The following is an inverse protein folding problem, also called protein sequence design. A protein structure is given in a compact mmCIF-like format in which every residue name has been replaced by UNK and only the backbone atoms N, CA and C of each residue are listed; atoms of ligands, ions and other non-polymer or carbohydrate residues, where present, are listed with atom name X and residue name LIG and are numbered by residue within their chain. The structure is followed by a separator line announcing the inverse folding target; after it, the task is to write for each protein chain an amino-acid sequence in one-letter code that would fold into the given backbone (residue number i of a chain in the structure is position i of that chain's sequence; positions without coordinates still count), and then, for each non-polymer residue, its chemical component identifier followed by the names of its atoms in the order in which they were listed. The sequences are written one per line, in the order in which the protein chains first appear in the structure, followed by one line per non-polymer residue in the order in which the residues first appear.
data_IF_677189295940
#
_entry.id   IF_677189295940
#
_cell.length_a   1.000
_cell.length_b   1.000
_cell.length_c   1.000
_cell.angle_alpha   90.00
_cell.angle_beta   90.00
_cell.angle_gamma   90.00
#
_symmetry.space_group_name_H-M   'P 1'
#
loop_
_entity.id
_entity.type
_entity.pdbx_description
1 polymer ?
#
# COMPACT_ATOMS: atom_id res chain seq x y z
N UNK A 1 -2.70 37.67 -73.68
CA UNK A 1 -2.41 37.60 -72.33
C UNK A 1 -2.88 36.73 -71.15
N UNK A 2 -2.04 35.51 -71.04
CA UNK A 2 -1.68 34.63 -69.33
C UNK A 2 -3.10 34.19 -68.97
N UNK A 3 -3.51 33.01 -70.07
CA UNK A 3 -4.29 31.91 -69.36
C UNK A 3 -3.71 31.36 -67.68
N UNK A 4 -4.73 31.35 -66.74
CA UNK A 4 -4.49 31.06 -65.54
C UNK A 4 -4.80 29.66 -64.86
N UNK A 5 -3.74 28.38 -65.20
CA UNK A 5 -3.92 27.07 -64.84
C UNK A 5 -4.45 26.82 -63.71
N UNK A 6 -6.10 26.48 -63.64
CA UNK A 6 -6.25 26.15 -61.73
C UNK A 6 -5.59 24.57 -61.91
N UNK A 7 -4.69 24.31 -61.15
CA UNK A 7 -4.06 23.04 -60.84
C UNK A 7 -5.33 21.77 -59.83
N UNK A 8 -6.00 21.29 -60.11
CA UNK A 8 -6.84 20.59 -59.06
C UNK A 8 -5.66 20.11 -57.88
N UNK A 9 -6.13 20.07 -56.30
CA UNK A 9 -5.35 19.58 -55.51
C UNK A 9 -5.45 18.14 -55.18
N UNK A 10 -4.56 17.41 -55.32
CA UNK A 10 -4.51 16.08 -55.20
C UNK A 10 -5.17 15.59 -53.66
N UNK A 11 -5.80 14.48 -53.79
CA UNK A 11 -6.28 14.24 -52.48
C UNK A 11 -4.73 13.82 -51.65
N UNK A 12 -5.17 13.60 -50.20
CA UNK A 12 -4.26 13.28 -49.26
C UNK A 12 -3.98 12.70 -49.69
N UNK A 13 -2.61 11.67 -49.64
CA UNK A 13 -2.77 9.66 -49.63
C UNK A 13 -3.57 8.99 -48.82
N UNK A 14 -4.05 8.11 -48.61
CA UNK A 14 -4.60 7.62 -47.64
C UNK A 14 -3.80 7.00 -46.08
N UNK A 15 -2.30 6.65 -47.22
CA UNK A 15 -1.14 6.24 -45.90
C UNK A 15 -0.64 7.65 -45.06
N UNK A 16 -0.86 8.83 -45.10
CA UNK A 16 -0.86 9.57 -44.45
C UNK A 16 -1.77 9.76 -43.32
N UNK A 17 -2.69 9.34 -43.37
CA UNK A 17 -4.17 9.28 -42.78
C UNK A 17 -3.63 8.50 -41.29
N UNK A 18 -3.16 7.20 -41.61
CA UNK A 18 -2.93 5.85 -40.81
C UNK A 18 -1.84 6.41 -40.13
N UNK A 19 -0.58 6.65 -40.51
CA UNK A 19 0.61 7.10 -40.14
C UNK A 19 0.48 8.12 -38.90
N UNK A 20 -0.35 8.82 -38.63
CA UNK A 20 -0.76 9.95 -37.85
C UNK A 20 -1.44 9.09 -36.91
N UNK A 21 -2.20 7.99 -36.57
CA UNK A 21 -2.53 7.54 -35.87
C UNK A 21 -2.01 6.58 -35.24
N UNK A 22 -0.87 5.75 -35.86
CA UNK A 22 0.17 4.90 -35.31
C UNK A 22 1.27 5.48 -34.43
N UNK A 23 1.71 7.05 -34.13
CA UNK A 23 2.84 7.69 -33.57
C UNK A 23 2.34 8.72 -32.35
N UNK A 24 1.07 8.40 -32.16
CA UNK A 24 0.76 8.58 -30.26
C UNK A 24 1.39 7.53 -29.58
N UNK A 25 2.38 8.12 -28.67
CA UNK A 25 2.91 7.10 -27.82
C UNK A 25 2.13 6.62 -26.91
N UNK A 26 1.93 5.36 -26.63
CA UNK A 26 0.88 4.91 -25.17
C UNK A 26 1.49 5.68 -24.25
N UNK A 27 2.37 5.93 -24.24
CA UNK A 27 3.40 6.20 -23.21
C UNK A 27 2.59 7.63 -22.67
N UNK A 28 1.95 9.24 -23.54
CA UNK A 28 1.53 9.60 -23.06
C UNK A 28 0.25 9.57 -22.65
N UNK A 29 -0.23 8.76 -22.53
CA UNK A 29 -1.91 8.42 -22.01
C UNK A 29 -2.26 7.90 -20.85
N UNK A 30 -0.88 6.58 -20.64
CA UNK A 30 -0.61 6.17 -19.47
C UNK A 30 0.15 7.34 -18.78
N UNK A 31 1.07 8.18 -18.76
CA UNK A 31 1.64 9.37 -17.81
C UNK A 31 0.68 10.48 -17.41
N UNK A 32 -0.72 10.52 -18.41
CA UNK A 32 -1.86 11.43 -18.37
C UNK A 32 -2.53 10.60 -16.85
N UNK A 33 -2.75 9.64 -16.52
CA UNK A 33 -3.44 8.51 -15.53
C UNK A 33 -2.51 8.72 -14.51
N UNK A 34 -0.94 8.83 -14.45
CA UNK A 34 -0.56 8.56 -13.47
C UNK A 34 -0.35 9.90 -12.59
N UNK A 35 -0.02 11.06 -13.26
CA UNK A 35 -0.63 12.15 -13.06
C UNK A 35 -1.75 12.80 -11.82
N UNK A 36 -3.18 12.03 -12.68
CA UNK A 36 -4.35 12.57 -12.05
C UNK A 36 -4.80 11.56 -10.45
N UNK A 37 -3.99 10.61 -10.59
CA UNK A 37 -4.30 9.49 -9.50
C UNK A 37 -3.51 10.04 -8.15
N UNK A 38 -2.29 10.56 -8.59
CA UNK A 38 -1.29 10.95 -7.50
C UNK A 38 -2.01 12.26 -6.97
N UNK A 39 -3.21 12.61 -7.39
CA UNK A 39 -3.57 14.06 -6.84
C UNK A 39 -5.08 13.66 -5.83
N UNK A 40 -5.25 12.50 -6.02
CA UNK A 40 -7.14 12.52 -5.04
C UNK A 40 -6.45 12.42 -3.77
N UNK A 41 -5.44 11.58 -3.25
CA UNK A 41 -5.31 12.30 -1.64
C UNK A 41 -4.72 13.40 -1.50
N UNK A 42 -4.42 14.19 -2.26
CA UNK A 42 -3.46 15.29 -2.16
C UNK A 42 -5.45 16.58 -1.99
N UNK A 43 -6.34 16.44 -2.43
CA UNK A 43 -7.50 17.20 -2.68
C UNK A 43 -8.13 17.55 -1.08
N UNK A 44 -7.63 16.57 -0.33
CA UNK A 44 -8.15 16.96 1.10
C UNK A 44 -6.98 17.82 1.73
N UNK A 45 -7.80 18.70 2.11
CA UNK A 45 -7.35 19.95 3.37
C UNK A 45 -5.76 19.55 4.34
N UNK A 46 -5.08 19.44 4.94
CA UNK A 46 -4.15 19.04 5.27
C UNK A 46 -4.24 19.03 7.16
N UNK A 47 -5.41 19.42 7.28
CA UNK A 47 -6.08 19.21 8.66
C UNK A 47 -6.77 17.49 8.63
N UNK A 48 -7.60 17.70 7.78
CA UNK A 48 -8.49 16.60 7.24
C UNK A 48 -7.39 15.16 7.20
N UNK A 49 -6.87 15.00 6.15
CA UNK A 49 -5.55 14.66 6.14
C UNK A 49 -5.01 13.60 7.39
N UNK A 50 -4.19 14.86 8.43
CA UNK A 50 -3.69 14.49 9.41
C UNK A 50 -5.01 13.80 10.59
N UNK A 51 -6.26 14.45 10.91
CA UNK A 51 -7.45 13.30 11.43
C UNK A 51 -7.47 12.15 10.97
N UNK A 52 -7.66 11.92 9.65
CA UNK A 52 -7.76 10.69 9.03
C UNK A 52 -6.54 9.52 9.41
N UNK A 53 -5.08 10.13 9.34
CA UNK A 53 -3.77 9.23 10.01
C UNK A 53 -4.22 9.05 11.16
N UNK A 54 -4.51 10.22 12.31
CA UNK A 54 -4.52 9.52 13.41
C UNK A 54 -5.73 8.51 13.81
N UNK A 55 -6.81 8.83 13.36
CA UNK A 55 -7.91 8.27 13.48
C UNK A 55 -7.60 6.68 12.96
N UNK A 56 -6.81 6.54 11.87
CA UNK A 56 -6.86 5.12 11.22
C UNK A 56 -5.66 4.69 11.97
N UNK A 57 -4.51 5.39 12.85
CA UNK A 57 -3.63 4.67 13.76
C UNK A 57 -4.43 4.17 14.78
N UNK A 58 -5.23 5.07 15.42
CA UNK A 58 -6.06 4.45 16.24
C UNK A 58 -6.81 3.37 16.75
N UNK A 59 -7.45 3.35 14.95
CA UNK A 59 -8.55 1.86 14.89
C UNK A 59 -7.28 0.62 14.71
N UNK A 60 -6.38 0.82 14.22
CA UNK A 60 -5.36 0.12 14.23
C UNK A 60 -4.89 -0.84 15.34
N UNK A 61 -4.63 -0.03 16.41
CA UNK A 61 -3.74 0.10 17.48
C UNK A 61 -5.20 -0.79 18.05
N UNK A 62 -6.39 -0.67 17.91
CA UNK A 62 -7.62 -1.12 19.04
C UNK A 62 -8.07 -2.39 18.31
N UNK A 63 -7.34 -2.38 17.18
CA UNK A 63 -7.76 -3.89 16.24
C UNK A 63 -6.46 -4.91 16.62
N UNK A 64 -5.43 -4.61 16.54
CA UNK A 64 -4.49 -4.92 17.90
C UNK A 64 -4.77 -5.13 18.97
N UNK A 65 -5.11 -4.61 19.99
CA UNK A 65 -5.47 -4.97 21.59
C UNK A 65 -7.17 -5.59 21.63
N UNK A 66 -7.49 -5.77 20.41
CA UNK A 66 -8.76 -6.94 20.92
C UNK A 66 -7.92 -7.94 20.06
N UNK A 67 -7.14 -8.28 19.56
CA UNK A 67 -6.56 -9.63 18.61
C UNK A 67 -5.69 -10.06 19.89
N UNK A 68 -5.12 -9.10 20.76
CA UNK A 68 -4.03 -9.52 21.94
C UNK A 68 -5.16 -9.99 22.95
N UNK A 69 -6.04 -9.62 23.20
CA UNK A 69 -7.19 -9.69 24.50
C UNK A 69 -7.81 -11.54 23.91
N UNK A 70 -7.78 -11.72 23.26
CA UNK A 70 -7.95 -13.60 22.81
C UNK A 70 -7.00 -14.22 22.52
N UNK A 71 -5.51 -13.28 22.80
CA UNK A 71 -4.34 -14.58 23.10
C UNK A 71 -4.25 -15.56 21.51
N UNK A 72 -4.55 -14.51 20.57
CA UNK A 72 -4.24 -14.73 18.77
C UNK A 72 -2.84 -14.60 18.17
N UNK A 73 -2.19 -15.13 17.63
CA UNK A 73 -0.68 -14.76 17.75
C UNK A 73 -0.67 -13.74 16.13
N UNK A 74 -1.74 -12.67 15.72
CA UNK A 74 -1.60 -12.35 14.62
C UNK A 74 -1.28 -10.70 15.10
N UNK A 75 -1.16 -9.78 14.74
CA UNK A 75 -0.80 -8.43 14.84
C UNK A 75 -1.96 -7.36 14.50
N UNK A 76 -2.87 -7.78 13.04
CA UNK A 76 -3.42 -6.70 12.47
C UNK A 76 -3.44 -4.89 12.86
N UNK A 77 -2.18 -4.75 13.15
CA UNK A 77 -1.63 -3.39 13.74
C UNK A 77 -1.33 -2.81 12.21
N UNK A 78 -1.53 -3.27 11.05
CA UNK A 78 -0.79 -2.54 9.64
C UNK A 78 -2.09 -2.20 8.26
N UNK A 79 -3.20 -3.08 8.73
CA UNK A 79 -4.26 -2.80 7.82
C UNK A 79 -4.60 -1.37 7.72
N UNK A 80 -4.87 -0.35 8.40
CA UNK A 80 -5.09 0.70 7.55
C UNK A 80 -3.75 1.54 7.25
N UNK A 81 -2.63 0.75 7.63
CA UNK A 81 -1.33 1.08 7.02
C UNK A 81 -0.97 1.10 5.65
N UNK A 82 -1.36 0.01 4.86
CA UNK A 82 -1.46 -0.52 3.89
C UNK A 82 -2.18 -0.02 3.10
N UNK A 83 -3.64 0.22 3.73
CA UNK A 83 -4.71 0.95 3.22
C UNK A 83 -4.52 2.25 2.83
N UNK A 84 -4.02 3.42 3.87
CA UNK A 84 -3.36 4.47 3.60
C UNK A 84 -2.30 4.67 2.60
N UNK A 85 -1.50 3.65 2.50
CA UNK A 85 -0.48 3.67 1.40
C UNK A 85 -0.92 3.57 -0.31
N UNK A 86 -1.78 2.52 -0.18
CA UNK A 86 -2.35 2.40 -1.09
C UNK A 86 -3.16 3.65 -2.01
N UNK A 87 -4.18 3.51 -1.19
CA UNK A 87 -5.11 4.76 -1.63
C UNK A 87 -4.66 6.03 -1.42
N UNK A 88 -3.69 6.91 -0.76
CA UNK A 88 -3.74 7.95 -0.71
C UNK A 88 -2.11 8.63 -0.67
N UNK A 89 -1.16 7.57 -0.25
CA UNK A 89 0.06 7.33 -0.69
C UNK A 89 1.34 7.37 0.09
N UNK A 90 2.61 7.09 -0.02
CA UNK A 90 3.64 6.82 0.65
C UNK A 90 3.20 7.94 2.12
N UNK A 91 3.16 9.31 2.46
CA UNK A 91 3.60 9.74 3.38
C UNK A 91 2.26 9.58 4.16
N UNK A 92 1.03 9.17 3.86
CA UNK A 92 -0.31 9.05 4.95
C UNK A 92 0.20 7.64 5.27
N UNK A 93 0.43 6.57 4.62
CA UNK A 93 0.98 5.24 5.18
C UNK A 93 1.46 5.23 6.19
N UNK A 94 2.50 6.29 6.18
CA UNK A 94 4.17 5.96 6.97
C UNK A 94 3.33 6.42 8.53
N UNK A 95 2.91 7.96 8.35
CA UNK A 95 2.40 8.33 9.29
C UNK A 95 1.39 7.46 10.04
N UNK A 96 0.46 6.68 9.40
CA UNK A 96 -0.69 5.96 9.68
C UNK A 96 0.02 4.43 10.60
N UNK A 97 1.16 4.55 10.12
CA UNK A 97 1.73 3.07 10.54
C UNK A 97 3.14 3.61 11.79
N UNK A 98 3.56 4.84 11.82
CA UNK A 98 3.96 5.28 13.01
C UNK A 98 2.86 5.73 14.11
N UNK A 99 1.93 6.20 13.65
CA UNK A 99 0.83 6.41 14.91
C UNK A 99 -0.10 5.09 15.72
N UNK A 100 0.13 4.41 14.58
CA UNK A 100 -0.20 3.00 15.58
C UNK A 100 0.15 2.66 16.00
N UNK A 101 1.64 2.46 16.42
CA UNK A 101 2.75 2.08 17.63
C UNK A 101 2.78 2.92 18.82
N UNK A 102 2.40 4.38 18.40
CA UNK A 102 2.39 5.25 19.51
C UNK A 102 0.93 4.82 20.33
N UNK A 103 -0.39 5.02 19.50
CA UNK A 103 -1.51 4.35 20.09
C UNK A 103 -1.27 3.63 20.67
N UNK A 104 -0.56 1.84 20.32
CA UNK A 104 -0.35 0.98 20.85
C UNK A 104 0.41 1.03 22.16
N UNK A 105 1.24 2.13 22.32
CA UNK A 105 1.81 2.12 23.40
C UNK A 105 1.38 3.11 24.77
N UNK A 106 0.42 3.96 24.43
CA UNK A 106 -0.56 4.63 25.02
C UNK A 106 -1.75 3.29 25.67
N UNK A 107 -1.95 2.52 24.54
CA UNK A 107 -2.83 1.42 25.15
C UNK A 107 -2.33 0.35 26.12
N UNK A 108 -1.33 0.68 25.76
CA UNK A 108 -0.61 -0.30 26.74
C UNK A 108 -0.40 0.26 28.14
N UNK A 109 -0.66 1.14 28.52
CA UNK A 109 -0.23 2.05 30.11
C UNK A 109 0.82 3.16 29.64
N UNK A 110 1.80 2.76 28.98
CA UNK A 110 2.86 4.06 28.17
C UNK A 110 3.87 4.61 29.22
N UNK A 111 4.08 3.69 29.90
CA UNK A 111 5.34 3.89 31.40
C UNK A 111 6.32 3.09 31.01
N UNK A 112 6.66 2.28 31.29
CA UNK A 112 7.25 0.51 30.98
C UNK A 112 8.23 0.21 29.59
N UNK A 113 8.85 0.73 29.20
CA UNK A 113 9.78 0.26 28.29
C UNK A 113 9.68 0.97 26.97
N UNK A 114 9.10 1.42 26.39
CA UNK A 114 8.00 1.84 25.35
C UNK A 114 8.24 1.06 23.87
N UNK A 115 8.00 -0.39 24.17
CA UNK A 115 8.47 -1.63 23.55
C UNK A 115 7.72 -1.20 22.11
N UNK A 116 6.69 -0.84 22.02
CA UNK A 116 5.92 -0.90 20.76
C UNK A 116 6.54 0.26 19.74
N UNK A 117 6.76 1.42 20.49
CA UNK A 117 7.58 2.31 19.86
C UNK A 117 8.26 2.15 18.75
N UNK A 118 9.46 1.02 19.43
CA UNK A 118 10.73 0.59 18.48
C UNK A 118 9.80 -0.55 17.22
N UNK A 119 8.68 -1.40 17.23
CA UNK A 119 7.93 -1.50 16.28
C UNK A 119 7.32 -0.66 14.96
N UNK A 120 7.52 0.72 15.35
CA UNK A 120 6.77 1.98 14.59
C UNK A 120 7.78 1.55 13.17
N UNK A 121 8.85 1.55 12.88
CA UNK A 121 9.68 0.96 11.51
C UNK A 121 9.10 -0.16 10.93
N UNK A 122 8.48 -1.37 11.66
CA UNK A 122 8.02 -2.25 11.02
C UNK A 122 6.89 -2.00 10.66
N UNK A 123 6.40 -1.21 10.86
CA UNK A 123 5.17 -0.52 10.02
C UNK A 123 5.17 0.65 9.09
N UNK A 124 5.77 1.23 9.27
CA UNK A 124 6.17 2.04 7.98
C UNK A 124 7.08 1.79 7.16
N UNK A 125 7.48 -0.08 7.37
CA UNK A 125 7.85 -0.12 5.78
C UNK A 125 6.92 -1.21 5.31
N UNK A 126 5.95 -1.56 6.11
CA UNK A 126 4.83 -1.82 5.59
C UNK A 126 4.03 -0.91 4.08
N UNK A 127 3.93 0.53 4.68
CA UNK A 127 3.79 1.44 4.06
C UNK A 127 4.26 1.51 2.83
N UNK A 128 5.78 1.38 2.59
CA UNK A 128 6.54 1.29 1.74
C UNK A 128 6.90 0.46 0.56
N UNK A 129 6.55 -0.98 0.87
CA UNK A 129 6.32 -1.72 -0.01
C UNK A 129 5.36 -1.90 -0.14
N UNK A 130 4.05 -1.84 0.09
CA UNK A 130 2.50 -1.45 -0.90
C UNK A 130 2.51 -0.79 -1.30
N UNK A 131 3.41 0.59 -0.90
CA UNK A 131 3.34 1.33 -1.66
C UNK A 131 4.36 1.88 -3.19
N UNK A 132 5.26 1.08 -2.80
CA UNK A 132 5.71 0.53 -4.24
C UNK A 132 5.48 -0.41 -5.23
N UNK A 133 4.44 -1.31 -4.67
CA UNK A 133 3.94 -2.17 -5.91
C UNK A 133 2.71 -1.20 -6.49
N UNK A 134 1.92 -0.10 -5.65
CA UNK A 134 0.76 0.82 -6.18
C UNK A 134 2.04 1.51 -7.54
N UNK A 135 2.75 2.34 -6.79
CA UNK A 135 3.57 3.08 -7.84
C UNK A 135 4.05 2.41 -8.75
N UNK A 136 4.33 1.39 -9.07
CA UNK A 136 5.01 0.52 -10.33
C UNK A 136 4.21 -0.12 -11.05
N UNK A 137 2.46 -0.01 -10.83
CA UNK A 137 1.59 -0.64 -11.23
C UNK A 137 1.56 -2.17 -11.14
N UNK A 138 2.17 -2.77 -9.83
CA UNK A 138 2.16 -3.76 -10.16
C UNK A 138 1.34 -4.11 -8.62
N UNK A 139 -0.08 -3.51 -8.57
CA UNK A 139 -1.08 -3.94 -7.70
C UNK A 139 -2.43 -3.55 -8.51
N UNK A 140 -2.60 -4.59 -9.42
CA UNK A 140 -3.95 -4.62 -10.20
C UNK A 140 -4.44 -5.80 -10.46
N UNK A 141 -3.90 -7.14 -10.17
CA UNK A 141 -3.86 -8.27 -9.92
C UNK A 141 -4.02 -9.30 -8.81
N UNK A 142 -4.90 -10.24 -8.55
CA UNK A 142 -4.40 -10.83 -7.49
C UNK A 142 -3.05 -11.98 -7.30
N UNK A 143 -2.77 -11.97 -7.92
CA UNK A 143 -1.07 -12.37 -8.34
C UNK A 143 -0.21 -11.32 -7.61
N UNK A 144 -0.41 -9.93 -8.04
CA UNK A 144 0.27 -8.51 -8.02
C UNK A 144 0.17 -8.65 -6.20
N UNK A 145 -0.76 -8.86 -5.84
CA UNK A 145 -1.55 -8.89 -4.34
C UNK A 145 -0.72 -9.99 -3.24
N UNK A 146 -1.03 -11.29 -3.90
CA UNK A 146 0.18 -11.79 -3.72
C UNK A 146 1.19 -11.62 -3.36
N UNK A 147 1.99 -11.02 -4.48
CA UNK A 147 3.23 -10.90 -4.66
C UNK A 147 3.51 -10.09 -3.65
N UNK A 148 3.22 -8.64 -3.48
CA UNK A 148 3.36 -7.38 -1.95
C UNK A 148 2.91 -8.39 -1.37
N UNK A 149 1.99 -9.35 -0.47
CA UNK A 149 1.94 -9.91 0.59
C UNK A 149 2.83 -10.52 1.03
N UNK A 150 3.84 -11.61 0.04
CA UNK A 150 4.88 -12.31 0.38
C UNK A 150 5.80 -11.42 0.74
N UNK A 151 6.08 -9.99 -0.11
CA UNK A 151 7.13 -9.23 0.27
C UNK A 151 6.66 -8.45 1.47
N UNK A 152 5.91 -7.83 1.63
CA UNK A 152 5.74 -7.40 3.19
C UNK A 152 5.52 -8.54 4.17
N UNK A 153 5.32 -9.64 3.84
CA UNK A 153 6.08 -10.58 5.47
C UNK A 153 7.36 -10.41 5.50
N UNK A 154 8.29 -10.62 4.56
CA UNK A 154 9.10 -11.22 4.69
C UNK A 154 10.49 -10.15 5.39
N UNK A 155 9.88 -8.36 4.90
CA UNK A 155 10.33 -7.19 5.22
C UNK A 155 10.01 -6.98 6.87
N UNK A 156 9.16 -7.57 7.32
CA UNK A 156 8.24 -7.68 8.40
C UNK A 156 8.71 -8.69 9.61
N UNK A 157 9.22 -10.04 8.36
CA UNK A 157 9.70 -10.41 9.72
C UNK A 157 11.01 -10.56 9.69
N UNK A 158 11.87 -10.10 8.86
CA UNK A 158 13.07 -9.41 9.18
C UNK A 158 13.02 -8.39 10.22
N UNK A 159 12.84 -7.23 9.98
CA UNK A 159 12.19 -5.91 10.57
C UNK A 159 12.21 -6.16 11.89
N UNK A 160 11.26 -6.94 12.29
CA UNK A 160 10.87 -7.21 13.91
C UNK A 160 11.21 -8.33 14.73
N UNK A 161 12.41 -9.46 13.87
CA UNK A 161 13.22 -10.31 14.21
C UNK A 161 14.44 -8.70 14.51
N UNK A 162 15.07 -8.47 14.00
CA UNK A 162 15.76 -7.20 13.80
C UNK A 162 15.25 -6.64 15.23
N UNK A 163 14.02 -5.99 15.48
CA UNK A 163 13.82 -4.88 17.00
C UNK A 163 14.20 -5.92 17.78
N UNK A 164 13.37 -7.21 17.98
CA UNK A 164 13.32 -8.09 19.35
C UNK A 164 14.91 -8.79 19.22
N UNK A 165 15.22 -8.53 18.97
CA UNK A 165 16.69 -9.18 18.83
C UNK A 165 17.96 -8.13 19.61
N UNK A 166 17.86 -7.52 19.02
CA UNK A 166 18.34 -5.78 19.38
C UNK A 166 18.23 -5.19 20.28
N UNK A 167 16.90 -5.17 21.07
CA UNK A 167 16.47 -4.22 22.12
C UNK A 167 15.81 -5.28 23.45
N UNK A 168 15.60 -6.33 22.89
CA UNK A 168 14.66 -7.26 23.93
C UNK A 168 15.49 -8.67 23.97
N UNK A 169 16.43 -8.84 23.49
CA UNK A 169 17.12 -10.33 23.38
C UNK A 169 16.38 -11.81 22.97
N UNK A 170 15.43 -10.80 22.39
CA UNK A 170 14.75 -11.83 21.38
C UNK A 170 13.09 -12.46 22.15
N UNK A 171 13.02 -11.84 22.99
CA UNK A 171 11.58 -11.48 23.18
C UNK A 171 10.81 -10.64 24.09
N UNK A 172 9.57 -10.48 24.11
CA UNK A 172 8.92 -8.96 24.52
C UNK A 172 7.52 -9.59 24.88
N UNK A 173 8.07 -10.91 25.79
CA UNK A 173 6.26 -11.70 26.06
C UNK A 173 4.91 -11.41 25.37
N UNK A 174 5.47 -11.43 23.80
CA UNK A 174 4.18 -11.63 22.80
C UNK A 174 3.43 -12.67 22.82
N UNK A 175 2.12 -13.02 22.05
CA UNK A 175 1.94 -14.37 21.96
C UNK A 175 2.45 -15.25 20.46
N UNK A 176 3.40 -14.67 19.61
CA UNK A 176 4.29 -15.05 18.75
C UNK A 176 5.57 -15.69 19.48
N UNK A 177 5.95 -15.23 20.64
CA UNK A 177 7.13 -15.34 21.50
C UNK A 177 6.70 -17.27 22.01
N UNK A 178 5.81 -17.77 22.21
CA UNK A 178 5.38 -18.82 22.73
C UNK A 178 5.76 -19.92 21.65
N UNK A 179 5.70 -19.31 20.01
CA UNK A 179 6.49 -20.24 19.17
C UNK A 179 7.63 -20.16 18.95
N UNK A 180 8.03 -18.92 19.02
CA UNK A 180 9.95 -18.83 19.27
C UNK A 180 10.31 -19.45 20.29
N UNK A 181 9.62 -19.90 21.48
CA UNK A 181 10.19 -20.43 22.80
C UNK A 181 10.29 -22.03 22.74
N UNK A 182 8.60 -22.69 21.97
CA UNK A 182 8.93 -23.76 21.23
C UNK A 182 9.99 -24.83 20.34
N UNK A 183 10.22 -23.50 19.73
CA UNK A 183 11.28 -23.46 18.49
C UNK A 183 12.54 -23.76 19.31
N UNK A 184 12.89 -22.67 20.08
CA UNK A 184 14.53 -22.86 20.85
C UNK A 184 14.67 -23.99 21.37
N UNK A 185 13.17 -24.70 21.83
CA UNK A 185 13.40 -26.20 22.48
C UNK A 185 13.83 -27.05 21.87
N UNK A 186 13.98 -27.00 20.56
CA UNK A 186 14.51 -28.10 19.83
C UNK A 186 15.90 -27.79 19.62
N UNK A 187 16.43 -26.97 19.51
CA UNK A 187 18.09 -26.64 19.67
C UNK A 187 18.21 -25.69 19.07
N UNK A 188 17.30 -24.89 18.10
CA UNK A 188 17.17 -23.88 17.19
C UNK A 188 17.96 -22.57 17.48
N UNK A 189 18.49 -21.79 17.73
CA UNK A 189 19.41 -20.57 17.63
C UNK A 189 18.14 -19.57 17.83
N UNK A 190 18.10 -19.06 18.94
CA UNK A 190 16.88 -17.87 19.73
C UNK A 190 16.83 -16.62 18.20
N UNK A 191 17.95 -16.55 17.49
CA UNK A 191 17.72 -14.92 16.15
C UNK A 191 16.76 -15.91 15.10
N UNK A 192 17.42 -17.22 14.92
CA UNK A 192 16.26 -18.55 13.85
C UNK A 192 15.52 -18.63 14.19
N UNK A 193 14.87 -18.79 15.77
CA UNK A 193 13.71 -19.44 15.98
C UNK A 193 12.76 -17.91 15.65
N UNK A 194 13.37 -16.69 16.24
CA UNK A 194 12.69 -15.47 16.05
C UNK A 194 11.98 -15.18 14.82
N UNK A 195 12.89 -15.32 13.45
CA UNK A 195 12.79 -15.16 12.05
C UNK A 195 11.81 -16.54 11.83
N UNK A 196 12.05 -17.28 11.74
CA UNK A 196 10.87 -18.83 11.74
C UNK A 196 9.49 -18.69 12.22
N UNK A 197 9.58 -18.36 13.20
CA UNK A 197 8.38 -17.97 14.03
C UNK A 197 7.26 -16.57 13.51
N UNK A 198 7.83 -15.82 13.08
CA UNK A 198 7.60 -14.81 12.42
C UNK A 198 6.88 -15.00 10.98
N UNK A 199 7.62 -15.35 10.10
CA UNK A 199 7.44 -15.49 9.02
C UNK A 199 5.83 -15.84 8.40
N UNK A 200 5.16 -17.50 9.12
CA UNK A 200 4.15 -18.11 8.93
C UNK A 200 2.64 -17.26 9.64
N UNK A 201 3.04 -16.34 10.80
CA UNK A 201 2.11 -15.41 11.35
C UNK A 201 2.30 -14.31 10.76
N UNK A 202 3.28 -13.43 10.35
CA UNK A 202 3.35 -12.27 9.67
C UNK A 202 2.67 -12.77 8.03
N UNK A 203 2.46 -13.77 7.09
CA UNK A 203 1.94 -14.21 6.13
C UNK A 203 0.73 -14.64 6.00
N UNK A 204 0.27 -15.05 7.28
CA UNK A 204 -1.48 -15.01 7.90
C UNK A 204 -1.79 -13.91 7.97
N UNK A 205 -1.61 -12.65 8.25
CA UNK A 205 -1.33 -11.40 9.09
C UNK A 205 -1.63 -10.50 7.71
N UNK A 206 -0.76 -10.87 6.66
CA UNK A 206 -0.53 -9.55 5.92
C UNK A 206 -1.15 -10.29 4.51
N UNK A 207 -2.07 -11.23 4.50
CA UNK A 207 -2.27 -11.40 3.30
C UNK A 207 -3.90 -11.00 3.63
N UNK A 208 -4.45 -10.97 4.66
CA UNK A 208 -5.62 -10.18 5.12
C UNK A 208 -5.51 -8.45 5.18
N UNK A 209 -4.09 -7.44 5.53
CA UNK A 209 -3.70 -6.37 5.34
C UNK A 209 -3.95 -5.91 3.83
N UNK A 210 -3.13 -6.95 2.80
CA UNK A 210 -2.53 -6.54 1.49
C UNK A 210 -4.09 -6.94 0.94
N UNK A 211 -4.92 -7.85 1.29
CA UNK A 211 -6.53 -7.50 0.39
C UNK A 211 -6.63 -6.68 0.59
N UNK A 212 -7.43 -6.15 1.79
CA UNK A 212 -7.98 -5.18 2.71
C UNK A 212 -7.48 -3.81 1.51
N UNK A 213 -6.49 -3.82 1.42
CA UNK A 213 -5.38 -2.51 0.65
C UNK A 213 -5.97 -2.93 -0.97
N UNK A 214 -5.99 -4.00 -1.36
CA UNK A 214 -5.82 -3.90 -3.04
C UNK A 214 -7.70 -4.23 -2.73
N UNK A 215 -8.49 -4.17 -2.18
CA UNK A 215 -9.69 -3.89 -2.79
C UNK A 215 -10.36 -2.88 -2.30
N UNK A 216 -9.53 -1.97 -1.39
CA UNK A 216 -10.16 -0.57 -0.97
C UNK A 216 -9.38 0.30 -2.77
N UNK A 217 -8.53 -0.17 -2.72
CA UNK A 217 -8.02 0.60 -4.01
C UNK A 217 -8.67 0.06 -5.15
N UNK A 218 -9.38 -0.53 -5.21
CA UNK A 218 -9.99 -1.16 -6.96
C UNK A 218 -11.48 -0.80 -6.51
N UNK A 219 -11.94 -0.32 -5.58
CA UNK A 219 -13.57 -0.07 -5.14
C UNK A 219 -13.37 1.41 -5.59
N UNK A 220 -12.16 2.33 -5.25
CA UNK A 220 -12.03 3.95 -5.31
C UNK A 220 -11.64 3.84 -6.79
N UNK A 221 -10.94 3.08 -7.70
CA UNK A 221 -10.59 3.08 -9.02
C UNK A 221 -12.37 2.83 -9.85
N UNK A 222 -12.73 2.20 -9.81
CA UNK A 222 -14.25 1.63 -9.88
C UNK A 222 -15.09 2.98 -9.97
N UNK A 223 -15.01 3.85 -8.83
CA UNK A 223 -16.37 4.80 -8.60
C UNK A 223 -15.65 6.07 -8.86
N UNK A 224 -14.33 6.10 -9.31
CA UNK A 224 -13.56 7.41 -10.43
C UNK A 224 -14.09 7.59 -11.49
N UNK A 225 -13.89 6.37 -12.20
CA UNK A 225 -14.29 6.15 -13.64
C UNK A 225 -16.23 6.51 -14.24
N UNK A 226 -16.73 5.60 -13.17
CA UNK A 226 -18.75 6.44 -12.92
C UNK A 226 -18.79 7.58 -13.12
N UNK A 227 -17.66 8.78 -12.30
CA UNK A 227 -17.92 10.28 -11.77
C UNK A 227 -17.69 10.49 -12.78
N UNK A 228 -16.90 10.04 -14.24
CA UNK A 228 -16.37 10.70 -15.38
C UNK A 228 -17.42 11.62 -16.24
N UNK A 229 -16.91 13.04 -16.42
CA UNK A 229 -17.88 13.32 -17.90
C UNK A 229 -17.90 12.60 -18.95
N UNK A 230 -19.42 12.17 -19.53
CA UNK A 230 -20.13 11.50 -20.25
C UNK A 230 -19.35 12.44 -21.71
N UNK A 231 -19.02 11.76 -22.40
CA UNK A 231 -18.33 11.81 -23.68
C UNK A 231 -19.53 12.99 -24.27
N UNK A 232 -19.32 14.20 -24.70
CA UNK A 232 -20.03 15.03 -25.70
C UNK A 232 -20.68 14.21 -26.57
N UNK A 233 -21.43 14.23 -27.34
CA UNK A 233 -21.94 13.91 -28.47
C UNK A 233 -21.39 14.50 -29.99
N UNK A 234 -20.68 14.59 -30.69
CA UNK A 234 -19.73 14.66 -31.63
C UNK A 234 -21.02 15.30 -32.49
N UNK A 235 -20.88 16.68 -32.25
CA UNK A 235 -21.86 17.48 -33.32
C UNK A 235 -21.34 17.63 -34.57
N UNK A 236 -21.49 15.79 -35.39
CA UNK A 236 -20.96 16.21 -36.87
C UNK A 236 -21.22 15.79 -37.37
N UNK A 237 -23.06 15.21 -37.35
CA UNK A 237 -23.70 14.85 -38.29
C UNK A 237 -24.87 15.64 -38.66
N UNK A 238 -24.66 16.95 -39.66
CA UNK A 238 -25.39 17.63 -40.32
C UNK A 238 -24.52 18.49 -41.48
#
# INVERSE_FOLDING_TARGET
MRENSVRPKRPPKDGEREQRFARRPVSGIVSRGERSQQRWGWRLRVPVLVLVCVAAGLVNALLNALIQHFDIPLFFDSVLTAVAAAVIGLPAGIAVGLLTNVWMEVLAGGTDGLVFLWFAPVNALTAVVVWAFVRTQRFHSAYDALLCTIAVTLVNAVAGTITVLSLFGGSIDYPVDLIVTAVTFTGVPVWLAAFLARIPLNLIDKSVTVAIAFIALRYLRRRSVETGPSPEPTASAR
#
